data_IF_296098579486
#
_entry.id   IF_296098579486
#
_cell.length_a   1.000
_cell.length_b   1.000
_cell.length_c   1.000
_cell.angle_alpha   90.00
_cell.angle_beta   90.00
_cell.angle_gamma   90.00
#
_symmetry.space_group_name_H-M   'P 1'
#
loop_
_entity.id
_entity.type
_entity.pdbx_description
1 polymer ?
#
# COMPACT_ATOMS: atom_id res chain seq x y z
N UNK A 1 8.32 10.68 -9.02
CA UNK A 1 7.64 10.34 -7.81
C UNK A 1 8.15 9.04 -7.50
N UNK A 2 7.69 7.69 -7.68
CA UNK A 2 8.54 6.42 -7.20
C UNK A 2 9.33 5.80 -8.28
N UNK A 3 10.40 5.33 -8.87
CA UNK A 3 10.90 3.92 -9.72
C UNK A 3 11.61 3.46 -9.15
N UNK A 4 11.04 1.95 -9.53
CA UNK A 4 12.21 0.72 -9.16
C UNK A 4 12.92 0.18 -10.51
N UNK A 5 14.12 -0.04 -9.85
CA UNK A 5 15.30 -0.38 -10.80
C UNK A 5 15.85 -2.23 -10.07
N UNK A 6 15.80 -3.10 -11.47
CA UNK A 6 16.09 -4.06 -11.07
C UNK A 6 16.32 -5.26 -9.29
N UNK A 7 14.84 -4.79 -9.28
CA UNK A 7 14.75 -5.41 -7.52
C UNK A 7 14.91 -6.76 -7.20
N UNK A 8 15.77 -7.42 -6.48
CA UNK A 8 15.92 -8.42 -6.41
C UNK A 8 15.52 -9.12 -4.54
N UNK A 9 15.39 -10.13 -4.55
CA UNK A 9 15.10 -10.48 -3.28
C UNK A 9 15.01 -12.50 -3.66
N UNK A 10 16.14 -13.02 -2.28
CA UNK A 10 15.82 -13.77 -1.86
C UNK A 10 15.79 -14.53 -0.56
N UNK A 11 15.47 -15.59 -0.02
CA UNK A 11 15.06 -15.86 0.98
C UNK A 11 16.08 -17.24 0.88
N UNK A 12 17.18 -17.78 1.37
CA UNK A 12 17.70 -18.75 1.20
C UNK A 12 18.54 -19.07 -0.03
N UNK A 13 18.08 -20.53 -0.50
CA UNK A 13 18.12 -20.65 -1.99
C UNK A 13 17.17 -19.99 -3.07
N UNK A 14 15.83 -19.69 -2.22
CA UNK A 14 14.45 -19.11 -3.16
C UNK A 14 15.03 -18.10 -3.59
N UNK A 15 14.18 -17.88 -4.85
CA UNK A 15 15.04 -16.67 -5.31
C UNK A 15 13.51 -16.37 -5.64
N UNK A 16 12.68 -14.76 -4.94
CA UNK A 16 11.44 -14.39 -5.04
C UNK A 16 11.29 -13.05 -5.96
N UNK A 17 11.98 -12.52 -5.73
CA UNK A 17 12.18 -11.53 -6.92
C UNK A 17 13.65 -11.52 -7.57
N UNK A 18 13.21 -11.59 -8.94
CA UNK A 18 14.28 -11.63 -9.82
C UNK A 18 14.74 -10.77 -10.63
N UNK A 19 14.64 -9.36 -10.18
CA UNK A 19 14.92 -8.18 -11.52
C UNK A 19 13.58 -7.44 -11.34
N UNK A 20 12.83 -6.93 -10.54
CA UNK A 20 11.98 -5.90 -10.61
C UNK A 20 12.04 -4.95 -11.32
N UNK A 21 11.81 -3.96 -12.38
CA UNK A 21 11.82 -2.42 -12.40
C UNK A 21 9.94 -2.18 -12.67
N UNK A 22 9.83 -0.88 -12.07
CA UNK A 22 8.37 -0.50 -11.92
C UNK A 22 8.62 1.17 -11.79
N UNK A 23 7.42 1.92 -12.48
CA UNK A 23 7.44 3.22 -12.20
C UNK A 23 6.37 3.60 -11.64
N UNK A 24 6.19 4.26 -11.03
CA UNK A 24 4.66 5.46 -10.51
C UNK A 24 4.66 6.75 -10.50
N UNK A 25 4.11 7.26 -10.99
CA UNK A 25 3.49 9.06 -11.00
C UNK A 25 2.84 9.30 -9.99
N UNK A 26 2.95 10.55 -9.80
CA UNK A 26 1.96 11.46 -8.83
C UNK A 26 0.97 11.16 -9.25
N UNK A 27 -0.01 10.68 -8.28
CA UNK A 27 -1.81 10.57 -8.67
C UNK A 27 -1.57 9.23 -9.69
N UNK A 28 -0.84 8.70 -9.54
CA UNK A 28 -0.74 6.93 -10.45
C UNK A 28 -1.88 6.19 -9.31
N UNK A 29 -2.68 5.00 -9.92
CA UNK A 29 -2.93 4.05 -9.26
C UNK A 29 -2.48 2.97 -9.61
N UNK A 30 -1.73 2.03 -9.18
CA UNK A 30 -1.12 1.15 -9.78
C UNK A 30 -1.91 -0.48 -8.92
N UNK A 31 -2.38 -0.90 -10.27
CA UNK A 31 -2.63 -2.19 -9.46
C UNK A 31 -1.49 -3.54 -9.92
N UNK A 32 -1.34 -4.26 -9.04
CA UNK A 32 -0.07 -5.21 -9.13
C UNK A 32 -0.90 -6.65 -8.56
N UNK A 33 -1.06 -6.90 -10.08
CA UNK A 33 -2.26 -8.70 -10.21
C UNK A 33 -1.11 -9.45 -10.41
N UNK A 34 -1.35 -10.51 -10.01
CA UNK A 34 -0.45 -12.07 -10.14
C UNK A 34 -1.31 -13.24 -9.09
N UNK A 35 -0.52 -14.46 -9.46
CA UNK A 35 -0.79 -15.79 -8.49
C UNK A 35 -0.11 -15.44 -7.10
N UNK A 36 -0.61 -15.98 -5.84
CA UNK A 36 0.28 -16.39 -5.04
C UNK A 36 1.64 -16.83 -5.22
N UNK A 37 1.96 -16.27 -4.06
CA UNK A 37 3.73 -16.50 -4.16
C UNK A 37 4.41 -15.73 -5.20
N UNK A 38 3.74 -14.92 -6.01
CA UNK A 38 4.44 -14.34 -7.41
C UNK A 38 5.90 -13.27 -6.95
N UNK A 39 5.50 -12.70 -5.40
CA UNK A 39 6.62 -11.88 -5.39
C UNK A 39 5.83 -10.97 -4.92
N UNK A 40 4.71 -10.65 -5.02
CA UNK A 40 4.17 -9.39 -5.00
C UNK A 40 4.27 -8.56 -3.70
N UNK A 41 3.97 -8.83 -2.60
CA UNK A 41 3.99 -8.86 -0.96
C UNK A 41 5.18 -8.40 -0.57
N UNK A 42 6.19 -8.80 -1.33
CA UNK A 42 7.28 -9.00 -1.20
C UNK A 42 8.28 -7.87 -1.71
N UNK A 43 7.46 -7.65 -2.73
CA UNK A 43 8.42 -6.38 -3.25
C UNK A 43 7.59 -5.11 -2.84
N UNK A 44 6.53 -4.94 -2.05
CA UNK A 44 6.15 -3.71 -1.33
C UNK A 44 6.80 -3.75 0.00
N UNK A 45 6.79 -4.63 0.41
CA UNK A 45 7.49 -4.68 2.04
C UNK A 45 8.93 -4.23 1.48
N UNK A 46 9.60 -4.61 0.67
CA UNK A 46 11.17 -4.13 0.13
C UNK A 46 11.09 -2.60 -0.56
N UNK A 47 10.22 -2.26 -0.98
CA UNK A 47 9.91 -0.89 -1.35
C UNK A 47 9.77 0.14 -0.35
N UNK A 48 9.03 -0.56 0.55
CA UNK A 48 8.83 0.20 2.06
C UNK A 48 9.65 0.26 2.76
N UNK A 49 11.35 -0.88 2.61
CA UNK A 49 11.90 -1.41 3.61
C UNK A 49 11.70 -2.09 4.60
N UNK A 50 10.79 -2.83 4.97
CA UNK A 50 9.92 -3.30 5.77
C UNK A 50 10.49 -5.14 5.80
N UNK A 51 11.28 -5.53 4.42
CA UNK A 51 11.91 -6.04 3.98
C UNK A 51 13.16 -5.47 3.42
N UNK A 52 14.49 -6.32 3.72
CA UNK A 52 15.82 -6.13 2.96
C UNK A 52 15.73 -6.00 1.85
N UNK A 53 15.84 -5.79 0.68
CA UNK A 53 16.32 -6.17 -0.65
C UNK A 53 18.00 -6.19 -0.99
N UNK A 54 18.17 -7.61 -1.91
CA UNK A 54 19.46 -8.36 -2.18
C UNK A 54 19.96 -7.42 -3.54
N UNK A 55 18.78 -6.68 -4.26
CA UNK A 55 19.51 -5.99 -4.99
C UNK A 55 18.93 -5.11 -5.50
N UNK A 56 19.01 -3.47 -6.52
CA UNK A 56 18.78 -2.86 -7.59
C UNK A 56 18.61 -1.55 -6.52
N UNK A 57 17.66 -0.58 -7.33
CA UNK A 57 17.80 0.75 -6.30
C UNK A 57 16.21 1.00 -6.73
N UNK A 58 16.11 2.22 -5.66
CA UNK A 58 14.65 2.90 -5.54
C UNK A 58 14.71 3.98 -5.78
N UNK A 59 14.48 5.30 -6.39
CA UNK A 59 14.53 6.01 -6.97
C UNK A 59 13.31 6.71 -6.61
N UNK A 60 13.50 7.74 -6.07
CA UNK A 60 12.12 8.60 -4.97
C UNK A 60 12.37 10.32 -4.43
N UNK A 61 11.15 10.62 -5.29
CA UNK A 61 11.88 11.92 -5.73
C UNK A 61 12.78 12.66 -6.16
N UNK A 62 13.33 11.98 -7.29
CA UNK A 62 14.57 12.11 -8.23
C UNK A 62 15.99 11.35 -8.01
N UNK A 63 15.83 10.91 -6.85
CA UNK A 63 16.89 10.91 -5.66
C UNK A 63 17.68 8.83 -6.12
N UNK A 64 18.17 8.77 -5.93
CA UNK A 64 18.58 7.02 -6.15
C UNK A 64 19.08 6.50 -4.80
N UNK A 65 18.46 5.51 -4.53
CA UNK A 65 18.95 4.90 -3.51
C UNK A 65 19.35 3.33 -3.88
N UNK A 66 20.58 2.81 -3.66
CA UNK A 66 20.67 1.67 -3.55
C UNK A 66 20.01 0.54 -2.42
N UNK A 67 19.48 -0.49 -2.70
CA UNK A 67 18.54 -1.46 -1.30
C UNK A 67 19.41 -1.55 -0.31
N UNK A 68 20.88 -2.08 -1.39
CA UNK A 68 21.60 -3.26 -0.41
C UNK A 68 22.62 -2.04 0.15
N UNK A 69 22.63 -0.52 0.57
CA UNK A 69 23.27 0.04 1.15
C UNK A 69 22.73 1.45 1.79
N UNK A 70 21.44 1.47 1.44
CA UNK A 70 20.31 2.26 2.07
C UNK A 70 20.99 3.00 3.35
N UNK A 71 21.21 4.29 3.69
CA UNK A 71 21.12 4.75 5.30
C UNK A 71 20.03 4.37 6.10
N UNK A 72 19.64 4.72 7.67
CA UNK A 72 18.55 4.68 8.36
C UNK A 72 17.67 5.67 8.63
N UNK A 73 19.22 6.74 8.02
CA UNK A 73 18.13 8.58 7.65
C UNK A 73 17.48 8.40 6.62
N UNK A 74 17.90 7.97 5.20
CA UNK A 74 17.41 7.95 3.96
C UNK A 74 15.95 6.80 4.24
N UNK A 75 16.27 6.00 5.00
CA UNK A 75 14.73 5.02 4.89
C UNK A 75 13.80 5.60 6.07
N UNK A 76 14.11 6.55 6.71
CA UNK A 76 13.05 7.23 7.85
C UNK A 76 12.57 8.55 7.21
N UNK A 77 13.72 8.89 6.12
CA UNK A 77 13.19 9.86 5.31
C UNK A 77 11.99 9.79 4.19
N UNK A 78 12.01 8.66 3.22
CA UNK A 78 11.29 7.87 2.53
C UNK A 78 9.93 7.85 3.26
N UNK A 79 10.01 6.98 4.47
CA UNK A 79 8.97 6.24 5.72
C UNK A 79 7.95 7.77 6.16
N UNK A 80 8.63 8.75 5.82
CA UNK A 80 7.98 9.80 6.19
C UNK A 80 7.23 10.36 5.30
N UNK A 81 7.50 10.39 4.13
CA UNK A 81 6.82 10.45 2.72
C UNK A 81 5.62 9.31 2.34
N UNK A 82 5.75 8.09 2.86
CA UNK A 82 4.99 6.76 2.56
C UNK A 82 4.13 6.17 3.66
N UNK A 83 3.27 5.31 3.18
CA UNK A 83 2.10 5.00 4.35
C UNK A 83 1.80 3.68 4.00
N UNK A 84 1.89 2.25 5.11
CA UNK A 84 1.77 0.74 4.29
C UNK A 84 0.42 0.64 5.27
N UNK A 85 -0.55 -0.11 4.46
CA UNK A 85 -1.67 -0.63 4.87
C UNK A 85 -1.41 -2.16 4.50
N UNK A 86 -1.62 -2.72 5.48
CA UNK A 86 -1.72 -4.67 5.73
C UNK A 86 -2.58 -5.07 5.51
N UNK A 87 -2.86 -6.39 4.98
CA UNK A 87 -3.54 -7.31 5.01
C UNK A 87 -4.56 -7.30 6.20
N UNK A 88 -3.65 -7.54 7.48
CA UNK A 88 -4.29 -7.76 9.00
C UNK A 88 -4.51 -6.73 9.45
N UNK A 89 -4.81 -5.55 9.18
CA UNK A 89 -5.09 -4.14 10.19
C UNK A 89 -4.14 -4.02 10.99
N UNK A 90 -3.48 -4.84 11.64
CA UNK A 90 -2.21 -4.16 12.34
C UNK A 90 -2.36 -3.02 13.47
N UNK A 91 -3.70 -3.31 13.90
CA UNK A 91 -4.16 -2.27 14.63
C UNK A 91 -3.75 -2.63 16.34
N UNK A 92 -3.23 -1.86 17.26
CA UNK A 92 -3.12 -2.02 18.47
C UNK A 92 -4.29 -2.34 19.49
N UNK A 93 -4.24 -3.80 19.71
CA UNK A 93 -5.63 -4.01 20.45
C UNK A 93 -6.09 -3.76 21.77
N UNK A 94 -5.08 -3.29 22.85
CA UNK A 94 -5.45 -2.32 23.44
C UNK A 94 -5.69 -0.89 23.31
N UNK A 95 -5.47 -0.62 22.27
CA UNK A 95 -6.15 1.38 21.89
C UNK A 95 -7.26 1.14 20.85
N UNK A 96 -8.04 2.01 21.34
CA UNK A 96 -9.15 2.62 20.85
C UNK A 96 -8.40 3.11 18.96
N UNK A 97 -9.59 3.44 18.21
CA UNK A 97 -9.31 3.68 16.62
C UNK A 97 -9.02 4.86 16.71
N UNK A 98 -9.11 6.08 17.51
CA UNK A 98 -8.66 7.04 17.98
C UNK A 98 -6.92 7.07 18.13
N UNK A 99 -6.97 6.26 18.89
CA UNK A 99 -5.39 6.03 19.62
C UNK A 99 -4.42 5.04 18.51
N UNK A 100 -5.39 4.38 17.78
CA UNK A 100 -4.60 3.45 17.03
C UNK A 100 -3.98 4.38 15.65
N UNK A 101 -4.47 5.70 15.22
CA UNK A 101 -4.52 6.53 14.42
C UNK A 101 -3.70 7.35 14.80
N UNK A 102 -3.34 8.19 15.86
CA UNK A 102 -2.39 9.28 17.04
C UNK A 102 -1.26 8.43 17.40
N UNK A 103 -0.92 7.63 17.63
CA UNK A 103 0.36 7.09 18.00
C UNK A 103 1.55 7.39 17.05
N UNK A 104 1.18 6.83 15.68
CA UNK A 104 1.90 7.11 14.54
C UNK A 104 2.82 8.32 14.62
N UNK A 105 1.62 9.91 14.83
CA UNK A 105 1.65 10.85 14.26
C UNK A 105 2.59 11.21 16.41
N UNK A 106 1.82 11.36 17.25
CA UNK A 106 3.05 11.28 18.87
C UNK A 106 4.35 10.60 18.62
N UNK A 107 4.39 8.93 18.58
CA UNK A 107 5.84 8.58 18.68
C UNK A 107 6.36 8.84 17.49
N UNK A 108 5.99 8.46 16.52
CA UNK A 108 6.75 8.68 15.25
C UNK A 108 7.05 9.78 14.33
N UNK A 109 6.41 10.90 14.98
CA UNK A 109 7.10 11.81 14.20
C UNK A 109 7.10 13.15 15.57
N UNK A 110 6.34 12.97 16.45
CA UNK A 110 6.54 13.34 17.90
C UNK A 110 5.98 14.86 17.13
N UNK A 111 4.59 14.81 16.90
CA UNK A 111 3.70 15.86 16.93
C UNK A 111 2.93 15.52 18.49
N UNK A 112 2.66 17.24 18.67
CA UNK A 112 1.93 17.53 19.63
C UNK A 112 0.51 17.12 19.99
N UNK A 113 0.07 16.36 20.74
CA UNK A 113 -1.32 15.67 21.39
C UNK A 113 -2.67 16.47 20.65
N UNK A 114 -2.69 17.74 21.01
CA UNK A 114 -3.77 18.30 20.51
C UNK A 114 -3.82 17.87 18.50
N UNK A 115 -2.59 18.37 17.97
CA UNK A 115 -2.45 18.52 17.11
C UNK A 115 -2.78 16.92 15.96
N UNK A 116 -2.09 16.03 16.65
CA UNK A 116 -2.13 14.28 16.37
C UNK A 116 -3.87 14.11 16.37
N UNK A 117 -4.30 14.14 17.34
CA UNK A 117 -5.94 14.03 17.51
C UNK A 117 -6.63 15.07 16.79
N UNK A 118 -6.32 15.98 16.05
CA UNK A 118 -7.33 17.04 15.18
C UNK A 118 -7.04 16.68 14.03
N UNK A 119 -5.83 15.49 13.83
CA UNK A 119 -5.81 15.09 12.44
C UNK A 119 -6.21 13.73 12.04
N UNK A 120 -6.04 12.56 13.30
CA UNK A 120 -6.62 11.40 13.34
C UNK A 120 -8.11 11.35 13.10
N UNK A 121 -8.64 12.45 14.13
CA UNK A 121 -10.59 13.04 13.45
C UNK A 121 -10.83 12.72 12.29
N UNK A 122 -9.84 14.03 11.59
CA UNK A 122 -10.23 14.54 10.35
C UNK A 122 -10.33 13.01 9.38
N UNK A 123 -8.54 11.92 9.19
CA UNK A 123 -8.38 10.98 8.97
C UNK A 123 -9.42 9.80 8.96
N UNK A 124 -10.25 9.71 10.14
CA UNK A 124 -11.30 8.91 10.85
C UNK A 124 -12.41 9.23 10.00
N UNK A 125 -13.05 10.86 10.13
CA UNK A 125 -14.48 11.27 9.32
C UNK A 125 -13.86 10.98 7.88
N UNK A 126 -12.72 11.47 6.85
CA UNK A 126 -12.33 10.62 5.81
C UNK A 126 -12.75 9.27 5.02
N UNK A 127 -12.75 8.53 5.97
CA UNK A 127 -12.70 7.03 5.99
C UNK A 127 -14.13 6.55 7.00
N UNK A 128 -14.97 7.51 6.87
CA UNK A 128 -16.46 6.97 7.76
C UNK A 128 -15.82 6.09 9.25
N UNK A 129 -15.33 6.49 10.25
CA UNK A 129 -15.29 5.80 11.05
C UNK A 129 -15.62 6.80 12.49
N UNK A 130 -15.38 8.18 12.58
CA UNK A 130 -15.46 9.14 13.30
C UNK A 130 -16.51 8.59 14.60
N UNK A 131 -17.21 8.46 14.22
CA UNK A 131 -18.29 7.69 15.46
C UNK A 131 -17.89 6.48 16.21
N UNK A 132 -17.15 6.30 15.71
CA UNK A 132 -16.33 4.91 16.32
C UNK A 132 -15.00 5.33 16.63
N UNK A 133 -14.60 6.54 17.09
CA UNK A 133 -13.11 6.76 17.28
C UNK A 133 -12.64 6.26 18.75
N UNK A 134 -13.85 6.29 19.35
CA UNK A 134 -13.56 5.42 20.68
C UNK A 134 -13.59 3.94 21.04
N UNK A 135 -13.90 3.35 20.31
CA UNK A 135 -14.11 1.90 20.19
C UNK A 135 -12.81 0.94 19.65
N UNK A 136 -12.12 -0.13 20.80
CA UNK A 136 -11.62 -1.13 20.15
C UNK A 136 -11.50 -1.90 19.38
N UNK A 137 -10.46 -2.31 18.53
CA UNK A 137 -10.79 -2.97 17.49
C UNK A 137 -11.75 -4.47 17.45
N UNK A 138 -11.97 -4.88 18.61
CA UNK A 138 -12.76 -6.50 19.07
C UNK A 138 -14.02 -5.79 18.94
N UNK A 139 -14.48 -4.51 19.08
CA UNK A 139 -16.23 -3.71 18.88
C UNK A 139 -15.98 -3.69 17.36
N UNK A 140 -15.28 -3.73 16.45
CA UNK A 140 -15.36 -3.34 14.86
C UNK A 140 -15.09 -4.53 14.21
N UNK A 141 -16.04 -4.45 13.04
CA UNK A 141 -15.93 -5.63 12.17
C UNK A 141 -14.40 -5.46 11.59
N UNK A 142 -14.47 -6.60 10.60
CA UNK A 142 -12.59 -6.54 9.87
C UNK A 142 -12.91 -5.46 9.10
N UNK A 143 -14.00 -4.76 8.11
CA UNK A 143 -14.26 -3.84 7.67
C UNK A 143 -13.98 -2.76 8.01
N UNK A 144 -14.53 -2.16 9.15
CA UNK A 144 -14.08 -1.17 10.22
C UNK A 144 -12.68 -1.30 10.44
N UNK A 145 -11.95 -2.35 11.00
CA UNK A 145 -10.76 -2.61 11.74
C UNK A 145 -9.98 -2.15 10.38
N UNK A 146 -9.62 -2.15 9.06
CA UNK A 146 -9.40 -2.22 8.01
C UNK A 146 -9.66 -0.55 7.13
N UNK A 147 -10.61 -0.16 7.38
CA UNK A 147 -10.69 1.42 7.60
C UNK A 147 -10.22 2.49 8.44
N UNK A 148 -9.87 1.94 9.65
CA UNK A 148 -9.12 2.57 10.84
C UNK A 148 -7.79 2.45 10.26
N UNK A 149 -7.16 1.27 9.53
CA UNK A 149 -5.76 1.02 9.38
C UNK A 149 -5.44 2.00 8.04
N UNK A 150 -6.52 2.46 7.00
CA UNK A 150 -6.31 3.42 6.38
C UNK A 150 -6.63 4.92 6.73
N UNK A 151 -7.08 4.78 7.84
CA UNK A 151 -7.05 6.33 8.38
C UNK A 151 -5.91 6.87 9.05
N UNK A 152 -4.96 5.69 9.57
CA UNK A 152 -4.14 5.44 10.46
C UNK A 152 -3.13 5.88 8.99
N UNK A 153 -3.04 5.55 7.69
CA UNK A 153 -2.01 5.60 6.80
C UNK A 153 -2.42 7.13 6.44
N UNK A 154 -3.65 7.59 6.08
CA UNK A 154 -3.39 8.79 5.97
C UNK A 154 -3.60 9.93 6.60
N UNK A 155 -3.18 9.88 7.57
CA UNK A 155 -3.16 10.77 8.86
C UNK A 155 -1.54 11.15 8.87
N UNK A 156 -0.81 10.27 8.05
CA UNK A 156 0.35 10.65 8.25
C UNK A 156 0.67 11.70 7.04
N UNK A 157 -0.11 12.14 5.86
CA UNK A 157 -0.16 12.84 5.21
C UNK A 157 0.87 12.20 3.87
N UNK A 158 1.13 11.41 3.59
CA UNK A 158 1.15 9.89 2.68
C UNK A 158 1.87 11.03 1.13
N UNK A 159 2.71 10.95 0.36
CA UNK A 159 3.00 10.94 -0.99
C UNK A 159 2.51 9.84 -1.58
N UNK A 160 2.35 8.76 -1.22
CA UNK A 160 1.89 7.63 -1.33
C UNK A 160 1.53 6.45 -0.50
N UNK A 161 0.43 5.54 -0.93
CA UNK A 161 0.66 4.82 -0.08
C UNK A 161 0.25 3.35 -1.01
N UNK A 162 1.17 2.11 -0.14
CA UNK A 162 1.20 0.98 -0.59
C UNK A 162 0.17 0.25 0.56
N UNK A 163 -1.02 -0.65 -0.38
CA UNK A 163 -1.63 -1.51 -0.40
C UNK A 163 -1.05 -2.82 -0.24
N UNK A 164 -1.49 -3.76 0.66
CA UNK A 164 -1.22 -5.52 0.47
C UNK A 164 -1.94 -5.88 1.07
N UNK A 165 -2.72 -6.35 -0.35
CA UNK A 165 -4.23 -6.91 -0.43
C UNK A 165 -5.59 -6.70 0.64
N UNK A 166 -5.63 -5.23 0.77
CA UNK A 166 -6.82 -4.74 1.88
C UNK A 166 -7.98 -5.49 2.14
N UNK A 167 -8.68 -5.97 1.02
CA UNK A 167 -9.53 -6.67 1.22
C UNK A 167 -9.50 -7.94 1.29
N UNK A 168 -8.46 -8.78 1.34
CA UNK A 168 -8.25 -10.45 1.41
C UNK A 168 -8.81 -11.05 2.42
N UNK A 169 -8.49 -10.48 3.92
CA UNK A 169 -9.23 -10.68 5.01
C UNK A 169 -10.47 -10.26 5.24
N UNK A 170 -11.42 -10.18 4.38
CA UNK A 170 -12.63 -9.56 4.39
C UNK A 170 -13.93 -10.56 4.06
N UNK A 171 -14.99 -10.69 4.30
CA UNK A 171 -16.13 -11.08 4.00
C UNK A 171 -16.13 -10.01 2.87
N UNK A 172 -17.08 -10.86 1.74
CA UNK A 172 -17.33 -10.04 0.69
C UNK A 172 -18.15 -8.64 0.15
N UNK A 173 -19.03 -9.04 1.41
CA UNK A 173 -20.04 -7.39 1.77
C UNK A 173 -19.28 -6.42 2.90
N UNK A 174 -18.03 -6.76 3.64
CA UNK A 174 -17.48 -5.41 4.12
C UNK A 174 -16.74 -5.25 2.66
N UNK A 175 -16.04 -5.92 1.45
CA UNK A 175 -15.23 -5.19 1.12
C UNK A 175 -15.60 -4.08 -0.17
N UNK A 176 -16.95 -4.28 -0.21
CA UNK A 176 -17.56 -3.08 -0.73
C UNK A 176 -16.92 -2.06 -0.12
N UNK A 177 -17.34 -1.48 1.20
CA UNK A 177 -16.78 -0.12 1.67
C UNK A 177 -15.04 0.18 2.30
N UNK A 178 -14.56 -1.18 1.76
CA UNK A 178 -13.00 -0.49 1.85
C UNK A 178 -12.65 -0.08 0.62
N UNK A 179 -13.06 -0.88 -0.65
CA UNK A 179 -12.82 -0.06 -1.83
C UNK A 179 -13.36 1.17 -2.13
N UNK A 180 -14.74 1.06 -1.79
CA UNK A 180 -15.19 2.16 -1.45
C UNK A 180 -14.61 3.58 -1.13
N UNK A 181 -13.79 3.42 -0.17
CA UNK A 181 -12.47 4.80 0.33
C UNK A 181 -11.67 4.40 -0.64
N UNK A 182 -10.76 3.38 -0.70
CA UNK A 182 -9.97 3.83 -1.63
C UNK A 182 -9.94 4.05 -3.10
N UNK A 183 -11.22 3.72 -3.84
CA UNK A 183 -11.85 4.88 -4.76
C UNK A 183 -12.41 5.89 -4.75
N UNK A 184 -12.31 6.92 -3.31
CA UNK A 184 -12.61 8.38 -3.12
C UNK A 184 -11.15 8.71 -3.22
N UNK A 185 -10.22 8.00 -2.42
CA UNK A 185 -8.94 8.57 -2.43
C UNK A 185 -7.93 8.41 -3.89
N UNK A 186 -8.13 7.50 -4.91
CA UNK A 186 -8.63 7.61 -5.97
C UNK A 186 -8.32 8.74 -6.95
N UNK A 187 -10.08 9.24 -6.84
CA UNK A 187 -10.55 10.27 -6.97
C UNK A 187 -10.04 11.64 -6.54
N UNK A 188 -9.42 11.46 -5.21
CA UNK A 188 -8.60 12.78 -5.44
C UNK A 188 -7.13 13.03 -5.11
N UNK A 189 -6.69 12.08 -6.59
CA UNK A 189 -5.26 12.32 -6.89
C UNK A 189 -4.65 11.73 -5.99
N UNK A 190 -4.65 10.73 -5.00
CA UNK A 190 -3.63 9.53 -4.16
C UNK A 190 -3.10 8.86 -4.88
N UNK A 191 -1.75 8.73 -4.65
CA UNK A 191 -0.62 8.05 -5.57
C UNK A 191 -0.98 6.61 -4.59
N UNK A 192 -1.26 5.36 -4.77
CA UNK A 192 -1.37 4.21 -4.74
C UNK A 192 -0.52 3.42 -5.68
N UNK A 193 0.03 1.92 -4.76
CA UNK A 193 0.29 1.08 -5.31
C UNK A 193 -0.09 0.06 -4.61
N UNK A 194 -1.02 -0.82 -5.31
CA UNK A 194 -2.12 -1.78 -4.53
C UNK A 194 -1.82 -3.12 -5.07
N UNK A 195 -1.67 -4.29 -4.37
CA UNK A 195 -1.57 -5.47 -4.24
C UNK A 195 -2.96 -5.83 -4.31
N UNK A 196 -3.65 -6.09 -5.19
CA UNK A 196 -4.93 -7.60 -5.10
C UNK A 196 -5.43 -8.23 -5.88
N UNK A 197 -6.70 -8.65 -5.32
CA UNK A 197 -7.40 -9.89 -6.09
C UNK A 197 -8.60 -9.60 -6.67
N UNK A 198 -8.76 -7.88 -6.35
CA UNK A 198 -10.31 -7.28 -7.18
C UNK A 198 -10.32 -6.60 -8.55
N UNK A 199 -10.36 -7.75 -9.55
CA UNK A 199 -10.04 -7.16 -10.56
C UNK A 199 -10.94 -6.03 -11.30
N UNK A 200 -12.54 -6.04 -10.11
CA UNK A 200 -13.08 -4.59 -10.87
C UNK A 200 -12.83 -3.44 -10.23
N UNK A 201 -11.97 -3.66 -9.44
CA UNK A 201 -10.86 -2.22 -8.62
C UNK A 201 -9.95 -2.09 -9.67
N UNK A 202 -8.81 -2.89 -9.97
CA UNK A 202 -7.84 -3.01 -11.01
C UNK A 202 -8.45 -2.18 -12.34
N UNK A 203 -9.35 -3.22 -12.73
CA UNK A 203 -10.24 -2.08 -13.82
C UNK A 203 -11.21 -1.08 -13.89
N UNK A 204 -11.50 -0.90 -12.96
CA UNK A 204 -12.35 0.43 -12.91
C UNK A 204 -11.42 1.63 -12.02
N UNK A 205 -10.48 1.49 -11.22
CA UNK A 205 -9.98 2.40 -10.20
C UNK A 205 -8.47 2.52 -10.92
N UNK A 206 -7.82 1.71 -10.80
CA UNK A 206 -6.43 2.15 -11.41
C UNK A 206 -6.35 2.71 -12.67
N UNK A 207 -5.07 3.30 -12.94
CA UNK A 207 -5.08 3.90 -14.32
C UNK A 207 -3.99 2.96 -15.26
N UNK A 208 -2.94 2.08 -14.06
CA UNK A 208 -1.95 0.81 -14.34
C UNK A 208 -2.30 0.03 -14.23
N UNK A 209 -2.10 -0.72 -14.53
CA UNK A 209 -1.95 -2.51 -14.15
C UNK A 209 -0.58 -3.45 -14.58
N UNK A 210 -0.18 -3.90 -13.06
CA UNK A 210 1.17 -4.58 -13.17
C UNK A 210 1.12 -6.53 -13.32
N UNK A 211 1.24 -7.16 -14.28
CA UNK A 211 1.21 -8.83 -13.38
C UNK A 211 2.16 -9.04 -13.67
N UNK A 212 2.57 -9.99 -12.35
CA UNK A 212 3.55 -10.29 -11.27
C UNK A 212 3.27 -12.03 -11.72
N UNK A 213 4.35 -12.55 -12.02
CA UNK A 213 4.46 -14.30 -12.28
C UNK A 213 5.95 -14.27 -11.83
N UNK A 214 6.24 -15.70 -10.99
CA UNK A 214 7.58 -16.14 -10.57
C UNK A 214 8.69 -15.20 -10.62
N UNK A 215 8.44 -13.93 -10.11
CA UNK A 215 9.33 -12.94 -9.15
C UNK A 215 9.80 -12.22 -10.68
N UNK A 216 9.05 -11.85 -11.45
CA UNK A 216 9.28 -10.87 -12.56
C UNK A 216 7.40 -10.46 -13.14
N UNK A 217 8.42 -9.09 -13.50
CA UNK A 217 6.69 -8.37 -14.24
C UNK A 217 7.10 -9.06 -15.89
N UNK A 218 5.55 -9.87 -15.67
CA UNK A 218 4.81 -10.26 -17.29
C UNK A 218 4.81 -9.41 -18.09
N UNK A 219 4.00 -8.37 -17.75
CA UNK A 219 2.97 -7.09 -18.53
C UNK A 219 2.75 -6.23 -17.56
N UNK A 220 2.71 -5.34 -17.64
CA UNK A 220 2.58 -4.00 -17.26
C UNK A 220 1.77 -2.82 -18.77
N UNK A 221 0.68 -2.05 -18.28
CA UNK A 221 0.04 -1.54 -19.27
C UNK A 221 -0.67 -0.24 -18.67
N UNK A 222 -1.58 0.41 -19.47
CA UNK A 222 -2.88 1.53 -18.90
C UNK A 222 -4.06 0.18 -18.63
N UNK A 223 -4.67 0.33 -17.60
CA UNK A 223 -5.51 -0.46 -17.07
C UNK A 223 -6.72 -0.92 -18.11
N UNK A 224 -6.85 0.09 -19.09
CA UNK A 224 -8.17 0.02 -20.14
C UNK A 224 -7.31 -0.87 -21.28
N UNK A 225 -6.45 -1.02 -21.53
CA UNK A 225 -5.57 -1.45 -22.92
C UNK A 225 -5.07 -3.21 -21.91
N UNK A 226 -4.68 -3.46 -21.04
CA UNK A 226 -4.05 -4.27 -20.27
C UNK A 226 -5.56 -5.25 -20.21
N UNK A 227 -6.58 -4.82 -19.77
CA UNK A 227 -8.23 -5.27 -19.81
C UNK A 227 -8.76 -6.02 -21.08
N UNK A 228 -8.72 -5.27 -22.19
CA UNK A 228 -9.05 -4.67 -23.63
C UNK A 228 -8.46 -6.24 -24.17
N UNK A 229 -7.09 -6.10 -24.27
CA UNK A 229 -6.50 -6.46 -24.96
C UNK A 229 -5.11 -6.79 -24.21
N UNK A 230 -4.76 -7.94 -23.39
CA UNK A 230 -3.81 -8.85 -22.88
C UNK A 230 -2.84 -9.24 -23.85
N UNK A 231 -1.69 -8.92 -23.77
CA UNK A 231 -0.36 -9.21 -24.73
C UNK A 231 -0.22 -10.62 -24.64
N UNK A 232 0.37 -10.89 -23.00
CA UNK A 232 0.90 -12.17 -22.80
C UNK A 232 -0.53 -12.78 -22.69
N UNK A 233 0.34 -14.47 -23.31
CA UNK A 233 -0.68 -15.38 -23.11
C UNK A 233 -1.23 -15.70 -21.40
N UNK A 234 -0.37 -15.58 -20.50
CA UNK A 234 -0.62 -15.54 -18.86
C UNK A 234 -1.43 -14.23 -18.50
N UNK A 235 -1.21 -13.90 -18.97
CA UNK A 235 -2.74 -12.36 -18.69
C UNK A 235 -4.15 -13.02 -19.09
N UNK A 236 -3.95 -13.30 -20.18
CA UNK A 236 -5.72 -13.61 -20.83
C UNK A 236 -6.57 -14.96 -20.28
N UNK A 237 -5.72 -15.76 -19.16
CA UNK A 237 -6.54 -16.70 -18.39
C UNK A 237 -6.82 -15.69 -16.87
#
# INVERSE_FOLDING_TARGET
MLEIKGLKKAFGSLEVLKGVDLKVNQGDVVAILGPSGSGKTTMLRCVNFLEHADGGSLIFDGKEYPFHNISKKDIAAIRQKTAFVFQNYNLFLNKTALHNVTEGLIIGRKMPKTRAEEKARAALEKVGMLDRADYYPHQLSGGQQQRVAIARALATDPEIIYFDEPTSALDPELTGEVLGVMRQLAKEGMTMLVVTHEMGFARNVSNKVVFMENGVVVEEGPSKEFFANPREERTRT
#
